data_IF_723542890427
#
_entry.id   IF_723542890427
#
_cell.length_a   1.000
_cell.length_b   1.000
_cell.length_c   1.000
_cell.angle_alpha   90.00
_cell.angle_beta   90.00
_cell.angle_gamma   90.00
#
_symmetry.space_group_name_H-M   'P 1'
#
loop_
_entity.id
_entity.type
_entity.pdbx_description
1 polymer ?
#
# COMPACT_ATOMS: atom_id res chain seq x y z
N UNK A 1 25.35 -40.22 12.32
CA UNK A 1 26.06 -40.34 11.90
C UNK A 1 27.23 -38.91 11.84
N UNK A 2 27.62 -39.49 11.30
CA UNK A 2 29.41 -38.18 11.46
C UNK A 2 29.48 -37.43 10.48
N UNK A 3 28.67 -37.33 9.29
CA UNK A 3 28.43 -36.18 8.60
C UNK A 3 27.79 -35.05 9.12
N UNK A 4 26.41 -35.75 9.81
CA UNK A 4 25.46 -34.72 10.43
C UNK A 4 26.45 -34.21 11.38
N UNK A 5 27.35 -34.69 12.30
CA UNK A 5 27.87 -33.73 13.20
C UNK A 5 28.95 -33.08 13.13
N UNK A 6 29.62 -33.31 11.90
CA UNK A 6 30.20 -32.33 10.98
C UNK A 6 29.13 -31.20 10.92
N UNK A 7 28.45 -31.03 9.93
CA UNK A 7 27.88 -30.16 9.64
C UNK A 7 27.17 -29.05 11.07
N UNK A 8 26.41 -29.68 11.38
CA UNK A 8 26.33 -29.01 12.33
C UNK A 8 27.08 -28.00 13.36
N UNK A 9 28.80 -28.58 13.25
CA UNK A 9 29.64 -27.99 14.18
C UNK A 9 29.80 -26.80 12.76
N UNK A 10 29.88 -27.20 11.66
CA UNK A 10 30.23 -26.14 10.69
C UNK A 10 29.39 -24.83 10.57
N UNK A 11 27.65 -25.17 11.19
CA UNK A 11 26.70 -23.80 11.35
C UNK A 11 27.39 -23.42 13.21
N UNK A 12 27.91 -23.98 13.65
CA UNK A 12 27.89 -23.15 14.97
C UNK A 12 29.85 -22.09 15.07
N UNK A 13 29.95 -22.78 13.93
CA UNK A 13 31.08 -21.63 13.82
C UNK A 13 30.43 -21.08 13.13
N UNK A 14 29.54 -20.90 12.15
CA UNK A 14 29.34 -19.82 11.63
C UNK A 14 28.26 -18.68 12.71
N UNK A 15 28.10 -19.45 13.68
CA UNK A 15 27.34 -18.61 15.06
C UNK A 15 28.26 -18.08 15.44
N UNK A 16 29.22 -18.37 15.36
CA UNK A 16 30.58 -18.00 16.38
C UNK A 16 30.51 -16.84 15.61
N UNK A 17 30.94 -16.64 14.61
CA UNK A 17 31.27 -15.60 13.98
C UNK A 17 30.14 -14.36 14.22
N UNK A 18 29.11 -14.80 13.70
CA UNK A 18 27.87 -13.77 13.55
C UNK A 18 27.34 -13.16 15.27
N UNK A 19 27.78 -13.80 16.51
CA UNK A 19 28.53 -13.64 17.28
C UNK A 19 29.44 -12.53 18.10
N UNK A 20 30.18 -12.64 16.72
CA UNK A 20 31.42 -11.54 17.11
C UNK A 20 31.29 -10.43 16.21
N UNK A 21 30.11 -10.63 15.36
CA UNK A 21 29.64 -9.73 14.39
C UNK A 21 30.49 -9.62 13.08
N UNK A 22 31.68 -10.74 12.60
CA UNK A 22 32.15 -11.07 11.25
C UNK A 22 31.32 -11.61 11.05
N UNK A 23 30.52 -11.01 9.97
CA UNK A 23 29.54 -11.11 9.20
C UNK A 23 30.12 -11.67 7.91
N UNK A 24 31.24 -11.38 7.12
CA UNK A 24 31.78 -11.31 5.71
C UNK A 24 32.55 -13.36 6.24
N UNK A 25 33.22 -13.34 7.15
CA UNK A 25 33.52 -14.67 7.59
C UNK A 25 32.39 -15.77 7.72
N UNK A 26 31.17 -15.55 8.47
CA UNK A 26 29.87 -15.83 8.83
C UNK A 26 29.26 -16.31 7.00
N UNK A 27 29.56 -15.15 6.31
CA UNK A 27 28.90 -15.15 4.69
C UNK A 27 30.07 -16.27 4.02
N UNK A 28 30.93 -16.60 4.17
CA UNK A 28 32.14 -17.16 3.30
C UNK A 28 31.61 -19.01 4.03
N UNK A 29 31.40 -18.86 5.59
CA UNK A 29 30.99 -20.14 5.97
C UNK A 29 29.69 -20.72 5.41
N UNK A 30 28.22 -19.97 5.15
CA UNK A 30 27.19 -19.77 4.56
C UNK A 30 27.02 -20.61 2.52
N UNK A 31 28.39 -19.64 2.17
CA UNK A 31 28.24 -19.85 1.06
C UNK A 31 29.19 -21.48 0.37
N UNK A 32 29.86 -21.49 1.11
CA UNK A 32 30.87 -22.62 1.53
C UNK A 32 30.16 -23.90 1.11
N UNK A 33 28.89 -23.94 2.24
CA UNK A 33 27.95 -25.04 2.57
C UNK A 33 26.96 -25.02 1.31
N UNK A 34 27.17 -23.96 0.42
CA UNK A 34 25.82 -23.75 -0.50
C UNK A 34 26.69 -24.81 -1.90
N UNK A 35 27.66 -24.09 -1.69
CA UNK A 35 28.77 -24.54 -2.83
C UNK A 35 28.86 -26.31 -2.76
N UNK A 36 28.92 -26.76 -1.41
CA UNK A 36 28.91 -28.18 -0.82
C UNK A 36 27.63 -28.80 -0.99
N UNK A 37 26.40 -27.99 -1.91
CA UNK A 37 24.87 -28.39 -1.65
C UNK A 37 24.39 -28.76 -0.38
N UNK A 38 24.70 -28.42 0.55
CA UNK A 38 24.30 -28.67 1.85
C UNK A 38 22.94 -27.45 2.28
N UNK A 39 21.95 -28.02 2.73
CA UNK A 39 20.93 -27.13 3.50
C UNK A 39 21.43 -26.84 4.60
N UNK A 40 21.94 -25.31 5.11
CA UNK A 40 22.28 -25.09 6.25
C UNK A 40 21.03 -24.85 7.20
N UNK A 41 19.90 -25.15 6.74
CA UNK A 41 18.82 -25.05 7.63
C UNK A 41 18.14 -26.50 8.17
N UNK A 42 18.93 -27.37 7.93
CA UNK A 42 18.88 -29.06 7.86
C UNK A 42 18.77 -29.89 9.07
N UNK A 43 20.55 -28.69 9.58
CA UNK A 43 21.52 -29.13 10.53
C UNK A 43 21.81 -28.02 11.96
N UNK A 44 20.58 -27.70 12.48
CA UNK A 44 20.74 -26.63 13.54
C UNK A 44 21.49 -27.06 15.06
N UNK A 45 22.42 -26.36 15.26
CA UNK A 45 23.23 -26.58 16.69
C UNK A 45 22.30 -26.71 17.61
N UNK A 46 22.54 -27.41 18.91
CA UNK A 46 21.70 -27.66 19.87
C UNK A 46 21.30 -26.09 20.65
N UNK A 47 20.52 -26.18 21.11
CA UNK A 47 20.13 -24.60 22.25
C UNK A 47 19.91 -24.04 21.04
N UNK A 48 19.94 -23.75 19.91
CA UNK A 48 19.38 -22.70 18.86
C UNK A 48 17.76 -23.53 18.27
N UNK A 49 17.51 -22.06 18.40
CA UNK A 49 15.84 -22.36 17.31
C UNK A 49 15.97 -22.14 15.67
N UNK A 50 15.07 -22.71 15.07
CA UNK A 50 15.09 -23.04 14.17
C UNK A 50 14.96 -21.19 13.16
N UNK A 51 13.78 -20.66 13.66
CA UNK A 51 13.50 -19.20 13.77
C UNK A 51 15.33 -18.67 13.69
N UNK A 52 15.40 -18.67 15.07
CA UNK A 52 16.88 -17.80 15.56
C UNK A 52 17.68 -17.72 14.53
N UNK A 53 17.72 -19.28 13.98
CA UNK A 53 18.96 -19.60 13.39
C UNK A 53 18.72 -18.79 11.64
N UNK A 54 17.30 -19.33 11.16
CA UNK A 54 17.02 -18.41 9.96
C UNK A 54 16.99 -17.13 9.97
N UNK A 55 16.47 -16.50 10.94
CA UNK A 55 17.11 -15.00 11.55
C UNK A 55 18.38 -14.23 11.12
N UNK A 56 19.12 -15.13 11.98
CA UNK A 56 20.82 -14.87 11.66
C UNK A 56 21.75 -14.73 10.90
N UNK A 57 21.17 -16.08 9.67
CA UNK A 57 21.44 -16.28 8.38
C UNK A 57 21.20 -15.46 7.77
N UNK A 58 19.92 -14.55 7.65
CA UNK A 58 19.28 -13.46 7.14
C UNK A 58 20.20 -12.29 7.25
N UNK A 59 20.06 -12.14 8.71
CA UNK A 59 21.22 -11.06 9.09
C UNK A 59 22.35 -10.90 8.32
N UNK A 60 23.42 -11.82 8.34
CA UNK A 60 24.54 -12.04 7.57
C UNK A 60 24.34 -12.07 6.23
N UNK A 61 23.74 -12.15 5.55
CA UNK A 61 23.49 -11.98 4.19
C UNK A 61 22.49 -10.12 4.01
N UNK A 62 22.55 -9.84 5.16
CA UNK A 62 21.55 -8.49 5.50
C UNK A 62 22.81 -7.51 5.73
N UNK A 63 23.35 -7.91 6.16
CA UNK A 63 24.79 -7.29 6.53
C UNK A 63 26.27 -6.93 5.88
N UNK A 64 25.94 -7.99 4.60
CA UNK A 64 27.12 -8.00 3.63
C UNK A 64 25.84 -7.41 2.70
N UNK A 65 25.20 -7.14 2.40
CA UNK A 65 24.42 -6.24 1.27
C UNK A 65 23.64 -7.24 0.32
N UNK A 66 23.77 -8.39 0.53
CA UNK A 66 22.98 -9.32 -0.33
C UNK A 66 21.92 -9.64 0.35
N UNK A 67 20.68 -8.79 -0.61
CA UNK A 67 19.57 -8.22 -0.07
C UNK A 67 18.66 -8.88 -0.56
N UNK A 68 18.39 -9.49 -1.86
CA UNK A 68 17.76 -10.51 -2.39
C UNK A 68 17.56 -11.67 -1.37
N UNK A 69 19.26 -12.43 -1.41
CA UNK A 69 19.70 -13.50 -0.49
C UNK A 69 18.96 -13.31 0.56
N UNK A 70 18.88 -12.53 1.57
CA UNK A 70 18.46 -11.90 2.89
C UNK A 70 17.07 -12.43 2.58
N UNK A 71 16.18 -11.50 1.97
CA UNK A 71 14.67 -11.80 1.58
C UNK A 71 14.61 -13.46 1.60
N UNK A 72 15.22 -13.67 0.54
CA UNK A 72 14.88 -15.54 0.12
C UNK A 72 14.98 -16.19 1.66
N UNK A 73 15.96 -15.93 1.99
CA UNK A 73 16.02 -16.91 3.59
C UNK A 73 15.04 -16.79 4.37
N UNK A 74 14.44 -15.46 4.75
CA UNK A 74 13.01 -15.68 5.65
C UNK A 74 11.89 -16.04 5.27
N UNK A 75 11.70 -16.07 3.66
CA UNK A 75 10.34 -16.61 3.27
C UNK A 75 10.57 -18.32 2.92
N UNK A 76 11.46 -18.76 2.99
CA UNK A 76 11.89 -20.16 2.65
C UNK A 76 11.77 -20.71 3.94
N UNK A 77 12.54 -20.11 5.23
CA UNK A 77 12.52 -20.59 6.39
C UNK A 77 11.01 -20.16 7.20
N UNK A 78 10.29 -19.84 6.46
CA UNK A 78 8.50 -19.58 6.82
C UNK A 78 8.81 -18.64 8.14
N UNK A 79 9.77 -17.46 8.85
CA UNK A 79 9.89 -16.81 9.94
C UNK A 79 8.57 -16.25 9.81
N UNK A 80 8.12 -15.40 8.68
CA UNK A 80 6.51 -14.76 8.83
C UNK A 80 5.69 -15.58 9.04
N UNK A 81 5.53 -16.92 8.85
CA UNK A 81 4.08 -17.61 9.39
C UNK A 81 4.14 -17.38 11.03
N UNK A 82 3.09 -17.14 11.60
CA UNK A 82 2.64 -17.06 12.90
C UNK A 82 2.86 -18.05 13.95
N UNK A 83 4.09 -17.44 15.29
CA UNK A 83 4.29 -18.20 16.46
C UNK A 83 3.23 -18.82 16.90
N UNK A 84 2.09 -19.12 15.98
CA UNK A 84 0.92 -19.31 16.83
C UNK A 84 0.57 -20.44 17.93
N UNK A 85 1.73 -21.07 17.93
CA UNK A 85 2.51 -22.10 18.54
C UNK A 85 3.30 -21.92 19.54
N UNK A 86 3.09 -20.73 20.80
CA UNK A 86 4.10 -20.72 21.86
C UNK A 86 3.98 -19.63 23.06
N UNK A 87 3.16 -19.60 23.94
CA UNK A 87 2.99 -18.84 24.59
C UNK A 87 4.68 -18.45 25.67
N UNK A 88 6.05 -18.18 25.33
CA UNK A 88 7.01 -17.79 25.56
C UNK A 88 7.77 -16.99 25.30
N UNK A 89 8.29 -15.73 26.57
CA UNK A 89 9.29 -15.01 26.15
C UNK A 89 10.05 -14.98 25.34
N UNK A 90 10.72 -16.00 24.36
CA UNK A 90 11.66 -16.49 23.61
C UNK A 90 10.69 -15.86 21.98
N UNK A 91 9.28 -15.70 22.20
CA UNK A 91 9.23 -14.80 20.60
C UNK A 91 9.04 -14.17 20.45
N UNK A 92 9.09 -12.97 21.75
CA UNK A 92 9.20 -11.38 21.72
C UNK A 92 10.74 -11.40 21.47
N UNK A 93 11.36 -11.88 21.54
CA UNK A 93 12.69 -11.43 21.01
C UNK A 93 13.21 -11.73 19.66
N UNK A 94 12.82 -13.35 19.00
CA UNK A 94 12.55 -13.20 17.65
C UNK A 94 11.63 -12.68 16.99
N UNK A 95 10.30 -12.06 17.49
CA UNK A 95 9.54 -11.20 16.73
C UNK A 95 10.21 -9.77 16.73
N UNK A 96 11.16 -9.30 17.49
CA UNK A 96 11.85 -8.04 17.76
C UNK A 96 12.71 -8.12 16.51
N UNK A 97 13.66 -9.33 16.83
CA UNK A 97 14.79 -9.07 15.57
C UNK A 97 14.14 -9.35 14.54
N UNK A 98 12.98 -10.32 13.98
CA UNK A 98 12.25 -9.82 12.74
C UNK A 98 12.22 -8.79 12.31
N UNK A 99 11.28 -8.25 12.84
CA UNK A 99 10.53 -6.45 12.58
C UNK A 99 12.14 -6.07 12.60
N UNK A 100 12.86 -5.76 13.39
CA UNK A 100 14.32 -4.70 12.82
C UNK A 100 14.91 -5.71 11.79
N UNK A 101 14.90 -6.51 10.94
CA UNK A 101 15.83 -7.40 9.93
C UNK A 101 14.55 -7.13 8.49
N UNK A 102 13.15 -7.24 8.80
CA UNK A 102 12.57 -6.72 8.24
C UNK A 102 12.30 -4.98 7.46
N UNK A 103 12.40 -4.19 8.68
CA UNK A 103 12.36 -3.18 8.46
C UNK A 103 13.65 -2.53 7.55
N UNK A 104 15.41 -3.07 8.40
CA UNK A 104 16.43 -2.79 7.69
C UNK A 104 16.49 -3.42 6.24
N UNK A 105 16.12 -4.40 5.76
CA UNK A 105 15.64 -4.90 4.76
C UNK A 105 14.94 -3.84 3.66
N UNK A 106 13.89 -3.54 4.06
CA UNK A 106 12.58 -2.43 3.27
C UNK A 106 13.40 -1.32 3.12
N UNK A 107 14.10 -0.22 4.33
CA UNK A 107 14.89 0.66 4.27
C UNK A 107 15.72 0.55 2.71
N UNK A 108 16.57 -0.71 2.79
CA UNK A 108 17.92 -1.08 1.85
C UNK A 108 17.60 -1.18 0.81
N UNK A 109 16.10 -1.71 0.18
CA UNK A 109 15.78 -2.26 -0.75
C UNK A 109 15.67 -0.96 -1.37
N UNK A 110 14.45 0.09 -0.60
CA UNK A 110 14.24 1.00 -1.01
C UNK A 110 15.26 2.41 -1.82
N UNK A 111 16.48 2.10 -1.00
CA UNK A 111 17.44 3.00 -0.90
C UNK A 111 18.66 2.57 -1.90
N UNK A 112 18.61 1.24 -2.04
CA UNK A 112 19.37 0.44 -3.36
C UNK A 112 18.71 0.19 -4.85
N UNK A 113 17.36 0.68 -4.58
CA UNK A 113 16.28 0.65 -5.79
C UNK A 113 15.80 -0.53 -6.06
N UNK A 114 15.73 -1.69 -5.19
CA UNK A 114 15.30 -2.88 -5.48
C UNK A 114 13.99 -3.64 -5.46
N UNK A 115 12.91 -3.11 -6.50
CA UNK A 115 11.73 -3.42 -6.20
C UNK A 115 11.22 -4.64 -5.87
N UNK A 116 11.71 -5.31 -6.99
CA UNK A 116 11.81 -7.02 -6.72
C UNK A 116 11.59 -7.81 -5.70
N UNK A 117 12.67 -7.79 -5.15
CA UNK A 117 12.56 -8.38 -3.90
C UNK A 117 11.89 -7.63 -2.17
N UNK A 118 11.60 -6.35 -2.96
CA UNK A 118 11.19 -5.61 -1.59
C UNK A 118 9.73 -5.90 -1.98
N UNK A 119 9.04 -5.60 -2.78
CA UNK A 119 7.97 -6.39 -3.45
C UNK A 119 7.55 -7.88 -3.46
N UNK A 120 7.95 -8.86 -2.96
CA UNK A 120 8.32 -10.11 -2.38
C UNK A 120 8.44 -10.40 -0.64
N UNK A 121 9.62 -9.41 -0.54
CA UNK A 121 9.64 -9.46 1.20
C UNK A 121 7.94 -8.79 1.62
N UNK A 122 7.47 -7.40 1.13
CA UNK A 122 6.30 -6.70 1.41
C UNK A 122 5.16 -7.64 1.20
N UNK A 123 4.86 -8.29 0.20
CA UNK A 123 4.03 -9.14 0.38
C UNK A 123 3.49 -10.18 1.38
N UNK A 124 4.71 -11.45 1.27
CA UNK A 124 4.94 -11.97 2.50
C UNK A 124 4.55 -11.24 3.61
N UNK A 125 5.49 -10.24 3.96
CA UNK A 125 4.63 -9.21 5.27
C UNK A 125 3.38 -9.31 5.50
N UNK A 126 2.75 -8.97 4.63
CA UNK A 126 1.16 -8.12 4.58
C UNK A 126 0.47 -9.48 4.67
N UNK A 127 0.21 -10.86 4.07
CA UNK A 127 -0.18 -11.90 4.18
C UNK A 127 0.08 -12.29 5.41
N UNK A 128 1.36 -12.09 6.34
CA UNK A 128 1.33 -12.69 7.10
C UNK A 128 0.98 -12.18 8.52
N UNK A 129 0.68 -10.55 8.09
CA UNK A 129 0.50 -9.83 9.45
C UNK A 129 -0.69 -9.79 10.21
N UNK A 130 -1.87 -10.84 9.21
CA UNK A 130 -3.18 -11.30 10.07
C UNK A 130 -2.67 -12.24 11.05
N UNK A 131 -1.78 -13.10 11.07
CA UNK A 131 -1.42 -14.10 12.12
C UNK A 131 -0.14 -13.64 12.85
N UNK A 132 0.33 -12.50 13.06
CA UNK A 132 1.40 -11.86 14.17
C UNK A 132 0.85 -11.19 15.00
N UNK A 133 1.07 -11.56 16.44
CA UNK A 133 0.83 -10.31 17.70
C UNK A 133 0.54 -9.25 17.82
N UNK A 134 1.39 -8.80 17.07
CA UNK A 134 2.24 -7.52 16.68
C UNK A 134 2.66 -6.99 15.40
N UNK A 135 1.60 -6.00 14.80
CA UNK A 135 2.05 -5.21 13.19
C UNK A 135 3.41 -5.10 12.78
N UNK A 136 3.88 -5.48 12.03
CA UNK A 136 5.47 -4.70 11.55
C UNK A 136 5.08 -3.48 10.96
N UNK A 137 5.48 -2.02 11.01
CA UNK A 137 5.11 -1.51 10.44
C UNK A 137 5.65 -0.53 9.32
N UNK A 138 5.42 -1.75 8.21
CA UNK A 138 5.46 -1.60 6.95
C UNK A 138 5.37 -0.07 6.15
N UNK A 139 4.15 0.60 6.68
CA UNK A 139 3.54 1.78 6.23
C UNK A 139 4.28 2.79 5.12
N UNK A 140 5.43 2.77 5.65
CA UNK A 140 6.52 3.86 4.50
C UNK A 140 6.83 3.21 3.36
N UNK A 141 7.02 2.26 3.28
CA UNK A 141 7.14 1.44 2.24
C UNK A 141 6.23 1.12 1.07
N UNK A 142 4.68 1.44 1.43
CA UNK A 142 3.48 1.31 0.63
C UNK A 142 4.18 2.19 -1.02
N UNK A 143 4.05 3.41 -0.51
CA UNK A 143 4.36 4.09 -1.28
C UNK A 143 5.70 3.70 -2.59
N UNK A 144 6.76 3.35 -1.57
CA UNK A 144 7.90 2.41 -2.27
C UNK A 144 7.14 1.46 -3.67
N UNK A 145 6.94 -0.14 -2.77
CA UNK A 145 6.32 -0.88 -3.49
C UNK A 145 4.94 -1.06 -4.30
N UNK A 146 3.98 -0.44 -4.05
CA UNK A 146 2.77 0.51 -5.23
C UNK A 146 3.79 1.16 -6.34
N UNK A 147 4.58 2.15 -5.73
CA UNK A 147 5.37 2.44 -7.89
C UNK A 147 5.89 1.67 -8.60
N UNK A 148 6.39 0.99 -8.11
CA UNK A 148 6.86 -0.52 -8.64
C UNK A 148 5.79 -1.53 -9.59
N UNK A 149 5.18 -1.79 -8.44
CA UNK A 149 4.04 -2.32 -8.99
C UNK A 149 3.25 -2.26 -10.57
N UNK A 150 3.19 -0.70 -10.08
CA UNK A 150 2.10 0.19 -11.09
C UNK A 150 2.56 0.30 -12.52
N UNK A 151 4.17 0.54 -12.48
CA UNK A 151 5.02 0.77 -13.41
C UNK A 151 5.19 -0.59 -14.35
N UNK A 152 5.52 -1.44 -13.65
CA UNK A 152 5.67 -3.01 -14.27
C UNK A 152 4.50 -3.41 -15.23
N UNK A 153 2.86 -2.46 -14.18
CA UNK A 153 2.07 -3.25 -14.70
C UNK A 153 1.38 -2.44 -16.15
N UNK A 154 1.95 -1.54 -16.35
CA UNK A 154 1.77 -0.66 -17.44
C UNK A 154 2.65 -1.71 -18.78
N UNK A 155 3.39 -2.17 -18.30
CA UNK A 155 3.95 -2.86 -19.38
C UNK A 155 3.86 -4.15 -19.80
N UNK A 156 2.74 -4.98 -18.88
CA UNK A 156 2.43 -6.02 -18.74
C UNK A 156 1.52 -6.90 -18.88
N UNK A 157 0.30 -5.64 -19.37
CA UNK A 157 -1.31 -6.29 -19.37
C UNK A 157 -2.27 -7.33 -18.33
N UNK A 158 -1.35 -7.33 -17.22
CA UNK A 158 -1.60 -8.13 -15.91
C UNK A 158 -2.70 -7.38 -14.59
N UNK A 159 -3.90 -7.00 -14.93
CA UNK A 159 -4.06 -6.37 -13.92
C UNK A 159 -4.58 -7.09 -12.83
N UNK A 160 -4.17 -8.14 -12.32
CA UNK A 160 -4.64 -9.22 -11.03
C UNK A 160 -3.40 -9.08 -10.19
N UNK A 161 -2.58 -8.51 -10.23
CA UNK A 161 -1.69 -8.29 -8.83
C UNK A 161 -2.17 -6.91 -8.55
N UNK A 162 -2.54 -5.95 -8.54
CA UNK A 162 -2.73 -5.07 -8.29
C UNK A 162 -4.33 -4.45 -7.25
N UNK A 163 -4.80 -5.38 -8.18
CA UNK A 163 -6.03 -5.69 -7.01
C UNK A 163 -5.99 -6.88 -6.02
N UNK A 164 -5.06 -8.10 -6.10
CA UNK A 164 -5.07 -8.61 -4.90
C UNK A 164 -4.12 -7.36 -4.29
N UNK A 165 -3.24 -7.09 -4.17
CA UNK A 165 -2.39 -6.02 -3.42
C UNK A 165 -3.47 -5.06 -2.67
N UNK A 166 -4.51 -4.56 -3.48
CA UNK A 166 -5.51 -3.72 -3.05
C UNK A 166 -6.28 -4.68 -1.65
N UNK A 167 -7.00 -5.61 -1.92
CA UNK A 167 -7.71 -6.52 -0.60
C UNK A 167 -6.75 -6.64 0.22
N UNK A 168 -5.49 -6.99 0.38
CA UNK A 168 -4.95 -7.18 1.36
C UNK A 168 -4.42 -5.68 2.45
N UNK A 169 -4.00 -4.84 1.62
CA UNK A 169 -4.28 -3.24 2.01
C UNK A 169 -5.90 -3.16 2.81
N UNK A 170 -6.94 -3.28 2.32
CA UNK A 170 -8.13 -3.27 2.62
C UNK A 170 -7.90 -3.59 4.54
N UNK A 171 -7.92 -5.08 4.25
CA UNK A 171 -7.50 -6.27 5.20
C UNK A 171 -6.75 -5.57 6.19
N UNK A 172 -5.92 -5.07 6.03
CA UNK A 172 -4.58 -4.12 6.99
C UNK A 172 -5.41 -2.87 7.80
N UNK A 173 -6.11 -2.03 6.73
CA UNK A 173 -6.50 -1.15 7.50
C UNK A 173 -8.16 -1.25 7.92
N UNK A 174 -8.28 -2.57 7.55
CA UNK A 174 -9.76 -2.53 8.89
C UNK A 174 -8.82 -2.90 10.21
N UNK A 175 -8.07 -3.64 10.04
CA UNK A 175 -7.46 -4.43 11.70
C UNK A 175 -6.85 -2.62 12.66
N UNK A 176 -6.75 -1.58 11.84
CA UNK A 176 -6.09 -0.72 12.90
C UNK A 176 -5.06 0.24 12.32
N UNK A 177 -4.16 -0.38 10.96
CA UNK A 177 -3.31 -0.01 10.26
C UNK A 177 -3.30 1.02 9.57
N UNK A 178 -2.87 1.97 9.66
CA UNK A 178 -2.81 3.92 9.08
C UNK A 178 -2.11 4.09 8.40
N UNK A 179 -2.47 4.06 6.81
CA UNK A 179 -1.87 4.38 5.31
C UNK A 179 -1.80 6.02 5.79
N UNK A 180 -1.09 6.68 5.36
CA UNK A 180 -0.96 7.78 4.66
C UNK A 180 -1.89 8.25 3.85
N UNK A 181 -2.17 9.63 4.14
CA UNK A 181 -2.74 10.13 3.42
C UNK A 181 -2.71 10.20 1.79
N UNK A 182 -1.85 10.25 1.03
CA UNK A 182 -0.82 10.27 -0.06
C UNK A 182 -0.35 9.20 -0.54
N UNK A 183 -0.86 8.12 0.28
CA UNK A 183 -1.04 6.41 -0.26
C UNK A 183 -2.22 6.31 -0.67
N UNK A 184 -2.98 6.37 0.16
CA UNK A 184 -4.43 6.51 0.08
C UNK A 184 -5.29 7.19 -1.16
N UNK A 185 -4.54 8.69 -1.24
CA UNK A 185 -5.46 8.92 -2.80
C UNK A 185 -4.34 8.00 -4.25
N UNK A 186 -3.51 7.95 -3.88
CA UNK A 186 -2.56 7.13 -5.16
C UNK A 186 -3.02 6.28 -5.25
N UNK A 187 -3.66 5.03 -4.28
CA UNK A 187 -4.16 3.68 -4.47
C UNK A 187 -5.58 4.24 -5.18
N UNK A 188 -6.70 4.86 -4.93
CA UNK A 188 -7.42 5.33 -5.27
C UNK A 188 -7.51 5.78 -7.03
N UNK A 189 -6.35 6.45 -7.33
CA UNK A 189 -6.40 6.98 -8.64
C UNK A 189 -5.90 5.71 -9.47
N UNK A 190 -5.57 4.44 -8.82
CA UNK A 190 -4.65 3.43 -9.32
C UNK A 190 -5.79 2.35 -9.96
N UNK A 191 -6.52 2.17 -8.71
CA UNK A 191 -7.91 1.74 -8.44
C UNK A 191 -8.79 2.26 -10.10
N UNK A 192 -8.99 3.27 -9.96
CA UNK A 192 -10.01 3.91 -11.35
C UNK A 192 -9.23 3.56 -12.30
N UNK A 193 -7.80 3.43 -12.82
CA UNK A 193 -7.09 3.69 -14.07
C UNK A 193 -7.42 2.32 -14.11
N UNK A 194 -6.80 1.14 -13.09
CA UNK A 194 -6.99 -0.89 -13.87
C UNK A 194 -8.46 -1.19 -13.33
N UNK A 195 -9.55 -0.14 -13.51
CA UNK A 195 -10.99 -0.67 -13.42
C UNK A 195 -11.52 -2.16 -12.90
N UNK A 196 -10.82 -2.09 -11.37
CA UNK A 196 -11.11 -2.84 -10.51
C UNK A 196 -12.59 -2.36 -10.21
N UNK A 197 -13.34 -3.22 -9.24
CA UNK A 197 -14.66 -3.54 -9.32
C UNK A 197 -15.14 -2.64 -8.56
N UNK A 198 -16.27 -2.32 -8.38
CA UNK A 198 -17.23 -0.85 -7.63
C UNK A 198 -17.22 -1.11 -6.37
N UNK A 199 -17.40 -2.20 -5.68
CA UNK A 199 -17.22 -2.67 -4.41
C UNK A 199 -15.74 -2.20 -3.72
N UNK A 200 -14.31 -2.34 -4.96
CA UNK A 200 -13.43 -2.32 -4.16
C UNK A 200 -13.25 -0.23 -4.00
N UNK A 201 -13.69 0.05 -4.96
CA UNK A 201 -13.51 1.66 -5.31
C UNK A 201 -14.32 2.23 -3.92
N UNK A 202 -15.73 1.67 -3.88
CA UNK A 202 -16.36 2.30 -2.63
C UNK A 202 -15.48 2.21 -1.15
N UNK A 203 -15.26 0.95 -0.93
CA UNK A 203 -14.20 0.86 0.32
C UNK A 203 -13.13 1.30 0.26
N UNK A 204 -12.38 1.12 -0.41
CA UNK A 204 -11.53 2.62 -0.50
C UNK A 204 -11.67 3.92 -0.45
N UNK A 205 -12.64 4.22 -1.04
CA UNK A 205 -13.36 5.91 -1.19
C UNK A 205 -14.15 6.12 0.36
N UNK A 206 -14.50 5.11 0.75
CA UNK A 206 -14.97 5.04 2.68
C UNK A 206 -13.99 5.32 3.43
N UNK A 207 -13.40 4.28 3.16
CA UNK A 207 -11.56 4.51 4.20
C UNK A 207 -10.69 5.98 3.88
N UNK A 208 -10.60 6.55 2.78
CA UNK A 208 -10.49 7.82 2.35
C UNK A 208 -10.85 8.87 3.47
N UNK A 209 -12.59 8.73 3.37
CA UNK A 209 -13.02 9.84 4.01
C UNK A 209 -13.30 9.41 5.50
N UNK A 210 -13.30 8.22 5.92
CA UNK A 210 -12.75 8.25 7.40
C UNK A 210 -11.53 8.52 7.98
N UNK A 211 -10.25 9.07 6.81
CA UNK A 211 -9.18 9.03 7.39
C UNK A 211 -8.76 10.85 6.88
N UNK A 212 -10.09 11.25 6.81
CA UNK A 212 -9.87 12.97 6.53
C UNK A 212 -9.32 13.20 5.21
N UNK A 213 -8.96 12.14 4.13
CA UNK A 213 -8.04 12.65 2.92
C UNK A 213 -9.29 13.23 1.98
N UNK A 214 -10.32 12.86 1.90
CA UNK A 214 -11.44 13.56 1.11
C UNK A 214 -12.30 14.01 2.29
N UNK A 215 -13.01 15.21 2.14
CA UNK A 215 -14.05 15.47 2.98
C UNK A 215 -15.15 14.67 3.24
N UNK A 216 -16.26 14.73 4.39
CA UNK A 216 -17.24 14.43 4.27
C UNK A 216 -18.54 14.77 3.65
N UNK A 217 -19.39 14.04 3.16
CA UNK A 217 -20.57 14.65 2.77
C UNK A 217 -21.22 15.63 3.71
N UNK A 218 -21.54 16.99 2.93
CA UNK A 218 -22.81 18.08 3.55
C UNK A 218 -23.75 17.86 2.71
N UNK A 219 -25.13 17.57 3.43
CA UNK A 219 -26.48 17.70 2.33
C UNK A 219 -26.38 19.19 1.86
N UNK A 220 -26.85 19.19 -0.01
CA UNK A 220 -26.78 20.15 -0.58
C UNK A 220 -25.70 21.27 -0.83
N UNK A 221 -24.34 20.28 -0.60
CA UNK A 221 -22.95 20.46 -0.75
C UNK A 221 -22.04 20.09 -1.07
N UNK A 222 -20.87 20.50 -1.66
CA UNK A 222 -19.90 19.46 -1.76
C UNK A 222 -18.75 20.51 -1.95
N UNK A 223 -17.93 19.90 -1.26
CA UNK A 223 -16.23 20.52 -1.27
C UNK A 223 -15.37 19.76 -1.76
N UNK A 224 -14.16 19.91 -3.27
CA UNK A 224 -13.39 19.66 -3.67
C UNK A 224 -11.74 20.38 -3.53
N UNK A 225 -10.92 20.13 -2.99
CA UNK A 225 -9.61 20.43 -3.02
C UNK A 225 -9.23 20.69 -4.60
N UNK A 226 -8.71 21.81 -4.77
CA UNK A 226 -7.68 21.86 -6.29
C UNK A 226 -6.52 20.80 -6.64
N UNK A 227 -6.38 20.34 -5.99
CA UNK A 227 -5.59 19.51 -5.63
C UNK A 227 -5.79 17.77 -6.08
N UNK A 228 -7.09 17.54 -6.56
CA UNK A 228 -7.74 16.58 -7.42
C UNK A 228 -7.47 16.11 -8.11
N UNK A 229 -7.04 15.10 -8.36
CA UNK A 229 -6.78 14.15 -9.59
C UNK A 229 -8.22 14.21 -10.64
N UNK A 230 -8.44 14.02 -11.98
CA UNK A 230 -9.65 14.02 -12.64
C UNK A 230 -10.20 12.46 -12.26
N UNK A 231 -9.38 11.69 -12.05
CA UNK A 231 -9.91 10.10 -11.55
C UNK A 231 -10.60 9.99 -10.16
N UNK A 232 -9.66 11.17 -9.58
CA UNK A 232 -9.95 11.12 -7.62
C UNK A 232 -11.32 11.78 -7.99
N UNK A 233 -11.71 13.28 -8.59
CA UNK A 233 -13.15 13.83 -8.60
C UNK A 233 -14.09 13.06 -9.35
N UNK A 234 -13.79 12.27 -10.58
CA UNK A 234 -14.94 11.41 -11.28
C UNK A 234 -15.46 10.27 -10.13
N UNK A 235 -14.54 9.59 -9.43
CA UNK A 235 -15.00 8.98 -8.09
C UNK A 235 -15.63 9.27 -6.92
N UNK A 236 -15.30 10.00 -6.68
CA UNK A 236 -15.77 10.94 -5.32
C UNK A 236 -17.00 11.67 -5.71
N UNK A 237 -17.18 12.39 -7.03
CA UNK A 237 -18.26 12.78 -6.97
C UNK A 237 -19.90 12.00 -7.51
N UNK A 238 -19.11 10.53 -8.55
CA UNK A 238 -20.11 9.52 -8.48
C UNK A 238 -20.61 9.10 -7.31
N UNK A 239 -20.10 8.90 -5.92
CA UNK A 239 -20.30 8.19 -5.00
C UNK A 239 -21.02 9.13 -4.21
N UNK A 240 -20.43 10.48 -3.97
CA UNK A 240 -21.32 11.27 -3.64
C UNK A 240 -22.76 11.66 -3.42
N UNK A 241 -22.99 11.72 -5.32
CA UNK A 241 -24.11 11.82 -5.51
C UNK A 241 -25.06 10.51 -5.27
N UNK A 242 -24.54 9.46 -5.80
CA UNK A 242 -25.37 8.09 -5.46
C UNK A 242 -25.84 7.83 -3.78
N UNK A 243 -25.18 8.60 -2.73
CA UNK A 243 -25.06 8.44 -1.19
C UNK A 243 -26.05 9.06 -1.04
N UNK A 244 -26.15 10.33 -1.52
CA UNK A 244 -26.99 11.35 -0.98
C UNK A 244 -28.32 11.31 -1.66
N UNK A 245 -28.56 10.77 -3.07
CA UNK A 245 -29.95 10.09 -3.72
C UNK A 245 -30.41 8.85 -2.83
N UNK A 246 -29.18 7.92 -2.68
CA UNK A 246 -30.19 6.61 -1.37
C UNK A 246 -30.39 7.14 -0.38
N UNK A 247 -29.66 7.97 0.46
CA UNK A 247 -29.96 8.47 1.44
C UNK A 247 -31.61 9.38 1.88
N UNK A 248 -32.02 10.12 1.01
CA UNK A 248 -33.22 10.84 0.90
C UNK A 248 -33.16 11.85 -0.59
N UNK A 249 -33.95 11.18 -1.86
CA UNK A 249 -33.64 11.91 -3.21
C UNK A 249 -34.81 13.12 -3.32
N UNK A 250 -35.48 13.02 -2.53
CA UNK A 250 -36.66 13.97 -2.08
C UNK A 250 -35.70 15.33 -1.59
N UNK A 251 -35.16 15.44 -0.34
CA UNK A 251 -34.38 16.33 0.02
C UNK A 251 -33.05 16.77 -1.14
N UNK A 252 -32.43 15.64 -1.76
CA UNK A 252 -31.35 16.24 -2.91
C UNK A 252 -31.94 16.90 -3.79
N UNK A 253 -33.60 16.64 -4.30
CA UNK A 253 -33.87 17.80 -5.32
C UNK A 253 -34.39 18.76 -4.98
N UNK A 254 -34.85 18.92 -3.89
CA UNK A 254 -35.54 20.35 -2.89
C UNK A 254 -34.89 21.59 -3.38
N UNK A 255 -33.28 21.47 -3.55
CA UNK A 255 -33.15 22.43 -3.56
C UNK A 255 -31.30 22.48 -4.63
N UNK A 256 -31.23 23.83 -5.60
CA UNK A 256 -29.85 23.70 -5.68
C UNK A 256 -28.77 23.41 -4.69
N UNK A 257 -27.87 22.25 -5.79
CA UNK A 257 -26.47 22.10 -5.09
C UNK A 257 -24.98 22.32 -4.95
N UNK A 258 -24.80 22.92 -4.34
CA UNK A 258 -23.43 24.09 -4.36
C UNK A 258 -22.26 22.85 -4.73
N UNK A 259 -21.06 23.19 -5.66
CA UNK A 259 -19.85 22.63 -5.60
C UNK A 259 -18.88 23.84 -5.46
N UNK A 260 -17.76 23.86 -4.15
CA UNK A 260 -17.26 24.67 -3.49
C UNK A 260 -15.51 24.04 -4.16
N UNK A 261 -14.65 24.81 -4.82
CA UNK A 261 -13.77 24.66 -5.25
C UNK A 261 -12.48 25.39 -4.15
N UNK A 262 -11.75 24.64 -3.34
CA UNK A 262 -10.89 25.17 -2.27
C UNK A 262 -9.91 25.17 -2.60
N UNK A 263 -8.87 25.98 -2.90
CA UNK A 263 -7.25 25.99 -3.20
C UNK A 263 -6.73 25.02 -2.07
N UNK A 264 -6.04 24.66 -2.25
CA UNK A 264 -4.98 23.22 -1.73
C UNK A 264 -3.93 23.57 -1.95
N UNK A 265 -2.85 23.17 -1.02
CA UNK A 265 -1.49 23.58 -0.77
C UNK A 265 -0.93 22.45 -1.85
N UNK A 266 -0.17 22.83 -2.86
CA UNK A 266 0.63 21.80 -3.45
C UNK A 266 1.37 20.74 -2.43
N UNK A 267 1.19 19.75 -2.83
CA UNK A 267 2.00 18.54 -2.53
C UNK A 267 3.43 18.59 -2.06
N UNK A 268 4.21 18.35 -1.39
CA UNK A 268 5.52 18.27 -1.28
C UNK A 268 5.97 17.20 -1.98
N UNK A 269 7.00 18.11 -2.88
CA UNK A 269 7.86 16.92 -3.93
C UNK A 269 7.74 16.15 -3.78
N UNK A 270 7.33 14.94 -4.03
CA UNK A 270 7.31 13.16 -3.82
C UNK A 270 8.36 12.20 -5.06
N UNK A 271 8.92 11.71 -4.58
CA UNK A 271 10.47 11.17 -4.73
C UNK A 271 9.87 9.99 -6.09
N UNK A 272 8.60 9.30 -6.17
CA UNK A 272 7.65 8.09 -6.80
C UNK A 272 7.14 9.26 -7.93
N UNK A 273 7.40 7.89 -9.10
CA UNK A 273 6.61 8.78 -10.65
C UNK A 273 4.80 8.67 -10.24
N UNK A 274 4.29 7.63 -9.57
CA UNK A 274 2.84 8.15 -9.87
C UNK A 274 2.41 9.59 -8.94
N UNK A 275 3.26 9.81 -7.35
CA UNK A 275 2.71 10.61 -6.82
C UNK A 275 3.58 12.15 -7.64
N UNK A 276 4.68 11.97 -8.54
CA UNK A 276 4.84 12.88 -9.44
C UNK A 276 3.36 13.84 -9.79
N UNK A 277 2.69 12.89 -10.73
CA UNK A 277 1.53 13.65 -11.49
C UNK A 277 0.72 15.17 -9.69
N UNK A 278 0.73 13.71 -8.73
CA UNK A 278 -0.09 14.63 -7.66
C UNK A 278 0.17 16.06 -7.24
N UNK A 279 1.81 16.16 -7.58
CA UNK A 279 2.61 17.30 -7.63
C UNK A 279 2.67 18.57 -8.33
N UNK A 280 2.35 17.68 -10.26
CA UNK A 280 2.24 18.05 -11.05
C UNK A 280 0.94 18.86 -11.29
N UNK A 281 -0.41 18.23 -10.99
CA UNK A 281 -1.76 19.16 -10.87
C UNK A 281 -1.31 20.30 -10.19
N UNK A 282 -1.77 21.30 -11.14
CA UNK A 282 -2.02 22.66 -10.97
C UNK A 282 -3.65 22.81 -9.72
N UNK A 283 -2.97 23.49 -8.47
CA UNK A 283 -3.68 23.70 -7.17
C UNK A 283 -4.45 25.21 -7.55
N UNK A 284 -4.35 26.03 -8.88
CA UNK A 284 -5.21 26.67 -8.91
C UNK A 284 -6.94 26.31 -9.08
N UNK A 285 -7.67 26.95 -8.61
CA UNK A 285 -9.00 27.12 -8.95
C UNK A 285 -9.44 27.04 -10.14
N UNK A 286 -9.25 27.77 -11.39
CA UNK A 286 -9.67 27.79 -12.40
C UNK A 286 -9.15 26.23 -13.23
N UNK A 287 -8.12 25.78 -13.09
CA UNK A 287 -7.54 24.59 -13.52
C UNK A 287 -8.85 23.20 -12.46
N UNK A 288 -8.83 23.61 -11.72
CA UNK A 288 -9.82 22.82 -10.75
C UNK A 288 -11.64 22.47 -11.32
N UNK A 289 -12.08 23.92 -11.70
CA UNK A 289 -12.95 23.98 -12.28
C UNK A 289 -12.95 23.22 -13.79
N UNK A 290 -11.92 23.30 -14.74
CA UNK A 290 -12.26 22.71 -16.03
C UNK A 290 -12.01 20.87 -15.74
N UNK A 291 -11.11 20.56 -14.32
CA UNK A 291 -11.07 19.31 -14.19
C UNK A 291 -12.67 19.03 -13.85
N UNK A 292 -13.20 19.71 -12.93
CA UNK A 292 -15.16 19.26 -12.49
C UNK A 292 -15.69 19.38 -13.77
N UNK A 293 -15.91 20.11 -14.43
CA UNK A 293 -16.45 20.35 -15.55
C UNK A 293 -16.49 18.80 -16.37
N UNK A 294 -15.13 18.32 -16.43
CA UNK A 294 -14.48 17.17 -17.48
C UNK A 294 -15.04 16.23 -16.24
N UNK A 295 -15.03 15.96 -15.12
CA UNK A 295 -15.62 14.75 -14.23
C UNK A 295 -17.03 14.86 -14.25
N UNK A 296 -17.99 15.58 -14.54
CA UNK A 296 -19.02 15.56 -14.56
C UNK A 296 -19.43 15.09 -16.43
N UNK A 297 -19.00 15.86 -17.24
CA UNK A 297 -18.55 15.23 -19.01
C UNK A 297 -18.79 13.84 -18.59
N UNK A 298 -17.60 13.27 -18.34
CA UNK A 298 -17.38 12.20 -17.86
C UNK A 298 -18.06 10.91 -17.24
N UNK A 299 -19.11 11.56 -16.23
CA UNK A 299 -19.49 10.19 -15.41
C UNK A 299 -20.88 10.40 -16.20
N UNK A 300 -21.62 11.37 -16.45
CA UNK A 300 -22.91 12.14 -16.96
C UNK A 300 -22.81 11.50 -18.60
N UNK A 301 -22.01 11.55 -19.25
CA UNK A 301 -22.01 11.16 -20.68
C UNK A 301 -22.59 12.73 -21.79
N UNK A 302 -22.68 13.58 -20.89
CA UNK A 302 -23.02 14.80 -21.36
C UNK A 302 -23.32 16.34 -20.73
N UNK A 303 -23.01 17.06 -21.29
CA UNK A 303 -22.33 18.40 -20.73
C UNK A 303 -23.82 19.07 -19.74
N UNK A 304 -23.82 18.62 -18.61
CA UNK A 304 -25.02 19.50 -17.35
C UNK A 304 -24.34 21.00 -17.28
N UNK A 305 -25.67 21.51 -17.45
CA UNK A 305 -25.28 23.08 -17.63
C UNK A 305 -25.53 23.45 -16.12
N UNK A 306 -23.66 24.09 -15.94
CA UNK A 306 -23.31 24.44 -14.78
C UNK A 306 -23.82 26.24 -14.12
N UNK A 307 -23.85 26.76 -13.14
CA UNK A 307 -24.25 28.34 -12.80
C UNK A 307 -22.96 28.60 -12.25
N UNK A 308 -22.21 29.34 -12.37
CA UNK A 308 -21.19 30.16 -11.92
C UNK A 308 -21.37 31.36 -11.68
N UNK A 309 -21.50 31.30 -9.67
CA UNK A 309 -21.65 32.28 -8.76
C UNK A 309 -20.25 33.27 -8.91
N UNK A 310 -19.47 32.70 -8.44
CA UNK A 310 -17.95 32.93 -8.65
C UNK A 310 -16.99 32.38 -8.13
N UNK A 311 -15.83 32.80 -8.35
CA UNK A 311 -14.38 31.65 -8.57
C UNK A 311 -14.16 30.61 -7.56
N UNK A 312 -14.77 29.38 -7.62
CA UNK A 312 -14.52 27.89 -7.55
C UNK A 312 -16.39 27.80 -6.56
N UNK A 313 -17.57 28.70 -7.28
CA UNK A 313 -18.47 28.56 -6.61
C UNK A 313 -19.04 27.88 -8.01
N UNK A 314 -19.88 26.77 -8.03
CA UNK A 314 -20.80 25.92 -8.92
C UNK A 314 -22.11 25.43 -8.00
N UNK A 315 -23.11 25.90 -9.25
CA UNK A 315 -24.49 25.49 -8.39
C UNK A 315 -24.85 24.52 -9.77
N UNK A 316 -25.57 23.86 -9.39
CA UNK A 316 -26.31 22.65 -9.91
C UNK A 316 -27.43 22.86 -9.68
N UNK A 317 -28.87 22.95 -10.45
CA UNK A 317 -30.05 23.89 -10.36
C UNK A 317 -30.65 22.46 -10.15
N UNK A 318 -32.02 22.46 -9.92
CA UNK A 318 -32.98 21.15 -9.47
C UNK A 318 -33.36 20.24 -11.18
N UNK A 319 -33.91 21.00 -12.05
CA UNK A 319 -33.45 19.95 -13.38
C UNK A 319 -32.29 19.26 -13.75
N UNK A 320 -30.82 19.97 -13.64
CA UNK A 320 -29.62 19.02 -13.65
C UNK A 320 -29.75 18.36 -12.56
N UNK A 321 -29.95 18.66 -11.41
CA UNK A 321 -29.95 17.08 -10.40
C UNK A 321 -30.79 16.01 -10.32
N UNK A 322 -32.09 16.43 -11.24
CA UNK A 322 -32.96 15.45 -11.68
C UNK A 322 -32.25 14.45 -12.82
N UNK A 323 -31.74 14.58 -13.37
CA UNK A 323 -30.98 14.36 -14.49
C UNK A 323 -29.63 13.52 -14.33
N UNK A 324 -29.13 14.19 -13.24
CA UNK A 324 -27.95 13.14 -12.40
C UNK A 324 -28.59 12.45 -11.83
N UNK A 325 -29.86 12.49 -10.89
CA UNK A 325 -30.41 11.25 -10.44
C UNK A 325 -30.59 10.40 -10.76
N UNK A 326 -31.17 10.34 -11.95
CA UNK A 326 -31.66 9.52 -13.24
C UNK A 326 -30.59 8.92 -13.67
N UNK A 327 -29.80 9.03 -14.22
CA UNK A 327 -28.30 8.79 -14.81
C UNK A 327 -27.77 8.10 -13.86
N UNK A 328 -27.90 7.82 -12.86
CA UNK A 328 -27.60 7.11 -11.48
C UNK A 328 -28.02 6.30 -10.87
N UNK A 329 -29.31 5.90 -11.36
CA UNK A 329 -30.05 4.97 -10.46
C UNK A 329 -29.89 3.74 -11.93
N UNK A 330 -29.95 4.26 -13.43
CA UNK A 330 -29.84 3.13 -14.06
C UNK A 330 -28.68 2.34 -14.53
N UNK A 331 -27.59 2.05 -13.33
CA UNK A 331 -26.36 1.18 -13.27
C UNK A 331 -26.53 0.49 -12.22
#
# INVERSE_FOLDING_TARGET
SIRYKFIVSINAVMLTYFKGRDYKSALKVLKTMRACRVNPLGFIPEGVSPEAYVLACSEIHLECLSLTEAVNILLFGDCLKSTTNNGEYSARDHYSALERIVLKLMKLLKKKRLPGPAMTLFRAVVIEQESLFFPIQIHDYFEFVLSYSLVKHKALKAPTDAAHMYVLIEALCARGFKLRPTTLRSLVVELVRSKAPDDSLRRILFLCIKSKVYPTYTPGSITLGSNLLLEEMCLYLRHCFQFLIAQDRAAFLQRPFGVYLVESSTPVKKKYPFLKEMTTVSTDILSATKRFEEAMTLIFGSNIPLIYLSRGEIFINTEELEAIADALVEE
#
